data_IF_307934506530
#
_entry.id   IF_307934506530
#
_cell.length_a   1.000
_cell.length_b   1.000
_cell.length_c   1.000
_cell.angle_alpha   90.00
_cell.angle_beta   90.00
_cell.angle_gamma   90.00
#
_symmetry.space_group_name_H-M   'P 1'
#
loop_
_entity.id
_entity.type
_entity.pdbx_description
1 polymer ?
#
# COMPACT_ATOMS: atom_id res chain seq x y z
N UNK A 1 5.47 36.65 -5.29
CA UNK A 1 4.88 36.88 -4.47
C UNK A 1 3.29 36.00 -4.80
N UNK A 2 3.11 34.29 -4.66
CA UNK A 2 2.34 33.80 -5.16
C UNK A 2 0.98 33.97 -4.37
N UNK A 3 -0.29 34.36 -4.93
CA UNK A 3 -1.36 34.95 -4.31
C UNK A 3 -2.27 33.81 -4.87
N UNK A 4 -2.51 32.83 -4.08
CA UNK A 4 -3.00 31.39 -3.96
C UNK A 4 -3.42 31.36 -1.96
N UNK A 5 -4.20 32.30 -1.91
CA UNK A 5 -5.02 32.24 -0.39
C UNK A 5 -5.64 30.74 0.26
N UNK A 6 -6.16 30.01 -0.93
CA UNK A 6 -6.90 28.82 -0.85
C UNK A 6 -5.90 27.80 -0.17
N UNK A 7 -5.12 27.87 -0.72
CA UNK A 7 -3.84 26.36 -0.67
C UNK A 7 -2.97 26.94 0.63
N UNK A 8 -2.89 28.08 1.28
CA UNK A 8 -2.32 27.81 3.32
C UNK A 8 -3.74 27.68 4.34
N UNK A 9 -4.42 27.22 3.92
CA UNK A 9 -5.86 26.66 4.59
C UNK A 9 -6.23 25.24 4.71
N UNK A 10 -4.96 24.26 4.01
CA UNK A 10 -4.72 22.65 4.40
C UNK A 10 -3.70 22.53 5.22
N UNK A 11 -3.78 22.96 6.55
CA UNK A 11 -2.83 22.38 7.34
C UNK A 11 -2.50 21.13 7.28
N UNK A 12 -1.55 20.64 6.90
CA UNK A 12 -1.72 19.67 6.86
C UNK A 12 -1.67 18.30 8.17
N UNK A 13 -1.75 17.22 8.15
CA UNK A 13 -2.14 15.77 9.72
C UNK A 13 -1.08 16.50 10.72
N UNK A 14 -1.46 16.85 11.78
CA UNK A 14 -0.51 17.51 12.71
C UNK A 14 -0.21 15.66 14.26
N UNK A 15 -0.46 15.21 13.41
CA UNK A 15 -0.76 13.18 14.13
C UNK A 15 -0.50 12.19 12.98
N UNK A 16 0.63 11.04 13.10
CA UNK A 16 0.79 9.63 12.83
C UNK A 16 -0.77 9.69 12.47
N UNK A 17 -1.36 9.49 13.51
CA UNK A 17 -2.80 8.59 13.84
C UNK A 17 -3.97 9.36 12.37
N UNK A 18 -2.83 9.55 11.66
CA UNK A 18 -4.09 10.22 9.98
C UNK A 18 -3.99 9.05 8.66
N UNK A 19 -5.07 8.92 8.19
CA UNK A 19 -5.42 8.43 6.83
C UNK A 19 -3.86 8.09 6.21
N UNK A 20 -3.71 9.13 5.66
CA UNK A 20 -2.00 9.03 5.23
C UNK A 20 -1.46 8.14 6.04
N UNK A 21 -0.72 7.67 6.76
CA UNK A 21 -0.13 6.75 7.57
C UNK A 21 -1.21 5.33 7.57
N UNK A 22 -2.46 5.43 8.29
CA UNK A 22 -3.64 4.11 8.80
C UNK A 22 -4.15 3.67 7.26
N UNK A 23 -4.78 4.54 6.65
CA UNK A 23 -4.70 3.83 5.15
C UNK A 23 -3.81 3.66 4.35
N UNK A 24 -2.58 4.99 3.57
CA UNK A 24 -2.04 4.37 2.24
C UNK A 24 -0.84 3.20 2.84
N UNK A 25 -0.43 3.22 3.75
CA UNK A 25 0.68 2.04 4.16
C UNK A 25 0.06 0.65 4.06
N UNK A 26 -0.78 0.37 5.24
CA UNK A 26 -1.31 -1.25 5.30
C UNK A 26 -2.15 -1.34 3.72
N UNK A 27 -2.58 -0.56 2.86
CA UNK A 27 -3.56 -0.85 2.11
C UNK A 27 -3.31 -0.52 1.06
N UNK A 28 -2.32 0.34 0.53
CA UNK A 28 -1.62 0.93 -0.93
C UNK A 28 -0.10 0.25 -0.79
N UNK A 29 0.54 1.21 0.33
CA UNK A 29 1.95 0.29 0.10
C UNK A 29 2.48 -1.32 0.33
N UNK A 30 1.67 -1.74 1.67
CA UNK A 30 2.10 -2.77 1.68
C UNK A 30 1.72 -4.43 0.21
N UNK A 31 0.45 -3.43 -0.09
CA UNK A 31 0.08 -4.67 -1.62
C UNK A 31 0.68 -4.43 -3.07
N UNK A 32 1.26 -2.60 -2.54
CA UNK A 32 1.93 -2.58 -3.84
C UNK A 32 3.36 -3.39 -4.08
N UNK A 33 4.33 -3.25 -2.66
CA UNK A 33 5.34 -4.01 -2.69
C UNK A 33 5.20 -5.70 -2.59
N UNK A 34 4.15 -6.29 -2.52
CA UNK A 34 3.53 -7.48 -2.88
C UNK A 34 3.72 -7.77 -4.26
N UNK A 35 2.71 -7.13 -4.87
CA UNK A 35 2.30 -7.14 -6.61
C UNK A 35 3.45 -7.07 -6.57
N UNK A 36 4.36 -6.12 -6.92
CA UNK A 36 6.30 -5.97 -7.62
C UNK A 36 7.24 -6.99 -7.09
N UNK A 37 7.29 -7.69 -6.31
CA UNK A 37 7.39 -8.77 -6.14
C UNK A 37 7.01 -10.06 -7.00
N UNK A 38 5.93 -10.13 -6.87
CA UNK A 38 5.36 -10.79 -7.67
C UNK A 38 6.05 -11.38 -9.29
N UNK A 39 5.83 -10.11 -9.74
CA UNK A 39 6.75 -9.87 -11.23
C UNK A 39 8.37 -9.34 -11.32
N UNK A 40 8.76 -9.90 -10.18
CA UNK A 40 10.25 -9.65 -9.87
C UNK A 40 10.50 -8.72 -9.96
N UNK A 41 10.34 -7.62 -9.71
CA UNK A 41 10.31 -6.16 -9.32
C UNK A 41 10.88 -5.84 -7.84
N UNK A 42 11.46 -4.72 -7.51
CA UNK A 42 11.99 -4.37 -6.07
C UNK A 42 11.21 -3.15 -5.64
N UNK A 43 10.89 -2.62 -4.89
CA UNK A 43 10.40 -1.57 -4.59
C UNK A 43 11.03 -0.84 -3.29
N UNK A 44 12.38 -0.63 -3.07
CA UNK A 44 12.90 -0.15 -1.58
C UNK A 44 12.85 1.19 -1.47
N UNK A 45 12.25 1.96 -1.62
CA UNK A 45 11.92 3.29 -1.08
C UNK A 45 10.37 2.80 -0.75
N UNK A 46 9.43 2.07 -1.36
CA UNK A 46 8.09 1.76 -0.67
C UNK A 46 8.32 0.48 0.61
N UNK A 47 9.30 -0.41 0.60
CA UNK A 47 9.20 -1.06 1.74
C UNK A 47 10.45 -0.33 2.86
N UNK A 48 10.69 0.80 2.44
CA UNK A 48 11.32 1.69 3.43
C UNK A 48 10.47 2.38 4.19
N UNK A 49 9.33 3.01 3.36
CA UNK A 49 8.36 3.84 3.97
C UNK A 49 7.73 3.08 5.10
N UNK A 50 6.60 2.11 4.60
CA UNK A 50 6.09 0.98 5.36
C UNK A 50 7.15 0.42 6.45
N UNK A 51 8.35 0.43 6.38
CA UNK A 51 9.52 -0.08 7.34
C UNK A 51 8.83 0.79 8.25
N UNK A 52 9.09 2.01 8.27
CA UNK A 52 9.50 3.36 9.07
C UNK A 52 7.88 3.75 9.64
N UNK A 53 6.93 3.89 8.68
CA UNK A 53 6.06 3.81 9.34
C UNK A 53 5.21 2.78 10.33
N UNK A 54 6.06 1.87 10.28
CA UNK A 54 5.41 0.28 10.95
C UNK A 54 6.19 0.54 12.19
N UNK A 55 7.17 0.97 12.68
CA UNK A 55 8.14 1.36 13.53
C UNK A 55 7.66 2.86 13.77
N UNK A 56 7.08 3.62 13.33
CA UNK A 56 5.89 4.78 13.94
C UNK A 56 4.93 4.52 15.13
N UNK A 57 4.24 3.69 14.15
CA UNK A 57 2.97 3.60 14.51
C UNK A 57 2.87 2.12 15.71
N UNK A 58 4.00 1.77 15.81
CA UNK A 58 4.13 0.35 16.83
C UNK A 58 3.23 -0.74 15.92
N UNK A 59 3.18 -0.66 14.64
CA UNK A 59 2.31 -1.66 13.92
C UNK A 59 2.66 -2.27 12.91
N UNK A 60 3.11 -3.69 13.00
CA UNK A 60 3.78 -4.57 11.72
C UNK A 60 2.25 -4.72 10.60
N UNK A 61 2.84 -3.42 10.10
CA UNK A 61 2.04 -3.52 8.29
C UNK A 61 2.45 -4.71 7.55
N UNK A 62 3.46 -5.40 7.50
CA UNK A 62 4.04 -6.47 6.57
C UNK A 62 2.77 -7.59 7.07
N UNK A 63 2.55 -8.07 8.33
CA UNK A 63 1.83 -8.59 8.55
C UNK A 63 -0.01 -8.21 8.88
N UNK A 64 -0.17 -7.17 9.43
CA UNK A 64 -1.57 -6.29 9.30
C UNK A 64 -2.07 -5.78 8.21
N UNK A 65 -0.96 -5.66 7.03
CA UNK A 65 -1.74 -4.37 5.86
C UNK A 65 -2.33 -5.59 5.57
N UNK A 66 -2.67 -5.10 3.77
CA UNK A 66 -3.24 -5.96 3.11
C UNK A 66 -2.42 -7.10 2.05
N UNK A 67 -1.47 -8.00 2.58
CA UNK A 67 -0.95 -8.41 1.96
C UNK A 67 -1.74 -9.56 1.01
N UNK A 68 -0.19 -9.87 -0.02
CA UNK A 68 -1.22 -11.12 -0.82
C UNK A 68 -1.80 -11.87 -0.54
N UNK A 69 -0.95 -12.49 0.67
CA UNK A 69 -2.50 -13.64 1.24
C UNK A 69 -3.52 -13.42 1.98
N UNK A 70 -3.78 -12.11 2.51
CA UNK A 70 -5.25 -11.02 2.58
C UNK A 70 -5.75 -10.78 1.30
N UNK A 71 -5.17 -10.88 0.31
CA UNK A 71 -5.95 -10.53 -1.13
C UNK A 71 -6.21 -11.82 -1.84
N UNK A 72 -5.52 -12.92 -1.04
CA UNK A 72 -6.32 -14.39 -1.86
C UNK A 72 -5.73 -14.51 -3.06
N UNK A 73 -3.78 -13.91 -3.18
CA UNK A 73 -3.46 -14.00 -4.60
C UNK A 73 -2.02 -14.62 -4.53
N UNK A 74 -1.97 -15.38 -3.35
CA UNK A 74 -0.58 -16.07 -3.08
C UNK A 74 -0.57 -17.22 -3.62
N UNK A 75 -1.57 -17.92 -4.12
CA UNK A 75 -1.68 -18.46 -5.02
C UNK A 75 -2.20 -18.72 -6.19
N UNK A 76 -2.25 -17.31 -7.15
CA UNK A 76 -2.00 -16.79 -8.45
C UNK A 76 -1.02 -16.96 -9.02
N UNK A 77 -1.14 -17.79 -10.19
CA UNK A 77 0.31 -17.21 -11.21
C UNK A 77 0.16 -16.27 -11.46
N UNK A 78 1.11 -15.14 -12.26
CA UNK A 78 0.90 -14.01 -12.93
C UNK A 78 -0.45 -14.23 -13.92
N UNK A 79 -0.41 -15.42 -14.97
CA UNK A 79 -1.72 -15.08 -15.81
C UNK A 79 -3.18 -15.41 -15.04
N UNK A 80 -3.43 -16.14 -13.70
CA UNK A 80 -4.54 -16.15 -13.33
C UNK A 80 -4.62 -14.84 -12.86
N UNK A 81 -3.68 -14.38 -12.00
CA UNK A 81 -3.54 -12.72 -11.64
C UNK A 81 -4.58 -11.92 -12.39
N UNK A 82 -3.53 -11.65 -13.68
CA UNK A 82 -4.07 -10.84 -14.60
C UNK A 82 -5.62 -11.18 -15.46
N UNK A 83 -6.21 -12.39 -15.24
CA UNK A 83 -7.27 -12.87 -15.82
C UNK A 83 -8.14 -12.69 -14.46
N UNK A 84 -7.94 -12.77 -13.52
CA UNK A 84 -8.68 -12.19 -12.38
C UNK A 84 -9.35 -10.53 -12.18
N UNK A 85 -8.34 -9.80 -12.46
CA UNK A 85 -7.95 -8.55 -12.61
C UNK A 85 -9.07 -7.83 -13.70
N UNK A 86 -8.74 -8.50 -14.43
CA UNK A 86 -9.32 -7.78 -15.88
C UNK A 86 -10.92 -8.43 -15.80
N UNK A 87 -11.21 -9.70 -15.23
CA UNK A 87 -12.42 -10.36 -15.85
C UNK A 87 -13.07 -10.82 -14.24
N UNK A 88 -12.67 -9.99 -12.97
CA UNK A 88 -13.58 -10.65 -11.71
C UNK A 88 -13.82 -11.51 -11.49
N UNK A 89 -13.46 -12.65 -12.05
CA UNK A 89 -13.81 -14.19 -12.08
C UNK A 89 -12.49 -14.80 -11.34
N UNK A 90 -12.57 -15.75 -9.94
CA UNK A 90 -11.69 -16.75 -10.01
C UNK A 90 -11.88 -17.99 -10.67
N UNK A 91 -11.11 -18.42 -11.54
CA UNK A 91 -11.35 -19.67 -12.01
C UNK A 91 -11.25 -21.05 -10.56
N UNK A 92 -12.63 -21.67 -10.53
CA UNK A 92 -12.85 -22.44 -10.06
C UNK A 92 -12.65 -23.88 -10.12
#
# INVERSE_FOLDING_TARGET
VLHAPQLLKSVGPNSLNNRYVTEDVPYALVPMSGLASLVGMQTPVVDSLTTLASALMGIDYWTEGRNLAKLGFSALTIAELKQFLLNGNKQE
#
